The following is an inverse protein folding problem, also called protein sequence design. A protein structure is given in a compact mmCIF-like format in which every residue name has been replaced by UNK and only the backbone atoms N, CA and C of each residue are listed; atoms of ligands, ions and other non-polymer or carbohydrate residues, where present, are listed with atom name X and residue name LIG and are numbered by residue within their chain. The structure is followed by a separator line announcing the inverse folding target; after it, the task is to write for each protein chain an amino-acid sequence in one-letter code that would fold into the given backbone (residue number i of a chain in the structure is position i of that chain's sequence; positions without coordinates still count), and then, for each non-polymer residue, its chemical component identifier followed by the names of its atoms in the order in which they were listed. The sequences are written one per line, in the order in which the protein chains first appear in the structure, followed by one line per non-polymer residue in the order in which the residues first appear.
data_IF_943844682077
#
_entry.id   IF_943844682077
#
_cell.length_a   1.000
_cell.length_b   1.000
_cell.length_c   1.000
_cell.angle_alpha   90.00
_cell.angle_beta   90.00
_cell.angle_gamma   90.00
#
_symmetry.space_group_name_H-M   'P 1'
#
loop_
_entity.id
_entity.type
_entity.pdbx_description
1 polymer ?
#
# COMPACT_ATOMS: atom_id res chain seq x y z
N UNK A 1 0.93 -14.79 -25.30
CA UNK A 1 0.32 -13.82 -24.83
C UNK A 1 0.09 -11.92 -25.53
N UNK A 2 -0.86 -11.39 -25.86
CA UNK A 2 -0.90 -9.88 -26.05
C UNK A 2 0.05 -8.94 -25.06
N UNK A 3 0.73 -8.14 -25.32
CA UNK A 3 1.22 -6.71 -24.68
C UNK A 3 0.38 -6.39 -23.54
N UNK A 4 -0.99 -6.29 -23.81
CA UNK A 4 -1.68 -5.60 -22.87
C UNK A 4 -2.05 -6.27 -21.55
N UNK A 5 -1.66 -7.31 -21.31
CA UNK A 5 -2.15 -7.87 -20.39
C UNK A 5 -0.26 -7.84 -19.16
N UNK A 6 0.74 -7.57 -19.83
CA UNK A 6 1.78 -7.00 -19.14
C UNK A 6 1.67 -5.75 -18.41
N UNK A 7 0.96 -4.77 -19.23
CA UNK A 7 1.00 -3.68 -18.26
C UNK A 7 -0.35 -3.66 -17.08
N UNK A 8 -1.08 -4.51 -17.21
CA UNK A 8 -1.58 -5.13 -15.85
C UNK A 8 -1.84 -5.88 -14.45
N UNK A 9 -0.73 -6.21 -14.66
CA UNK A 9 0.41 -7.35 -13.77
C UNK A 9 0.53 -6.78 -12.44
N UNK A 10 -0.58 -6.71 -11.43
CA UNK A 10 -0.09 -5.78 -9.94
C UNK A 10 -1.17 -4.60 -9.91
N UNK A 11 -1.84 -4.72 -10.48
CA UNK A 11 -3.42 -3.05 -10.57
C UNK A 11 -4.03 -3.82 -9.97
N UNK A 12 -4.53 -4.99 -9.89
CA UNK A 12 -5.94 -5.55 -9.30
C UNK A 12 -5.53 -5.71 -7.66
N UNK A 13 -4.12 -6.22 -7.76
CA UNK A 13 -3.35 -6.34 -5.96
C UNK A 13 -3.69 -4.84 -5.22
N UNK A 14 -3.01 -3.65 -6.35
CA UNK A 14 -3.24 -2.54 -5.53
C UNK A 14 -4.48 -1.94 -5.12
N UNK A 15 -5.30 -2.28 -6.35
CA UNK A 15 -6.75 -1.67 -5.69
C UNK A 15 -7.09 -2.34 -4.60
N UNK A 16 -7.33 -4.02 -5.03
CA UNK A 16 -7.66 -4.48 -3.91
C UNK A 16 -7.57 -4.07 -2.02
N UNK A 17 -5.78 -3.91 -2.19
CA UNK A 17 -5.60 -3.15 -1.27
C UNK A 17 -6.09 -1.66 -0.76
N UNK A 18 -5.95 -0.87 -1.58
CA UNK A 18 -6.82 0.54 -1.68
C UNK A 18 -7.75 0.35 -1.16
N UNK A 19 -8.92 -0.70 -1.59
CA UNK A 19 -10.47 -0.77 -1.58
C UNK A 19 -10.48 -0.87 0.11
N UNK A 20 -9.28 -2.22 0.50
CA UNK A 20 -9.72 -2.60 1.69
C UNK A 20 -9.19 -1.07 2.50
N UNK A 21 -8.47 -0.14 2.55
CA UNK A 21 -8.19 0.79 3.06
C UNK A 21 -9.36 2.10 3.36
N UNK A 22 -10.08 1.77 1.97
CA UNK A 22 -11.05 2.44 1.72
C UNK A 22 -12.36 2.29 2.98
N UNK A 23 -12.76 0.74 2.92
CA UNK A 23 -13.68 0.49 3.88
C UNK A 23 -13.21 0.72 5.49
N UNK A 24 -11.60 0.38 5.63
CA UNK A 24 -11.45 0.67 6.66
C UNK A 24 -12.04 1.91 7.04
N UNK A 25 -11.85 3.06 6.64
CA UNK A 25 -11.95 4.54 6.84
C UNK A 25 -13.51 4.87 6.79
N UNK A 26 -13.66 3.60 6.15
CA UNK A 26 -15.72 3.85 6.34
C UNK A 26 -16.65 3.17 8.11
N UNK A 27 -17.15 4.22 8.38
CA UNK A 27 -17.80 3.37 9.47
C UNK A 27 -18.43 4.79 10.73
N UNK A 28 -19.64 4.63 11.63
CA UNK A 28 -19.94 5.16 12.22
C UNK A 28 -18.61 5.70 13.36
N UNK A 29 -17.51 5.16 13.30
CA UNK A 29 -17.13 5.25 14.70
C UNK A 29 -15.18 5.74 14.02
N UNK A 30 -15.45 6.67 13.09
CA UNK A 30 -14.30 7.06 12.25
C UNK A 30 -14.05 8.39 13.05
N UNK A 31 -13.29 8.59 13.83
CA UNK A 31 -12.46 10.01 14.69
C UNK A 31 -11.85 10.44 13.86
N UNK A 32 -11.27 11.33 13.61
CA UNK A 32 -10.27 11.88 13.14
C UNK A 32 -8.78 11.52 13.12
N UNK A 33 -8.86 11.13 14.40
CA UNK A 33 -7.62 10.46 14.79
C UNK A 33 -7.55 8.86 14.38
N UNK A 34 -8.80 7.81 14.74
CA UNK A 34 -8.94 6.95 14.02
C UNK A 34 -8.23 6.51 12.75
N UNK A 35 -8.98 7.79 11.06
CA UNK A 35 -8.77 7.76 10.33
C UNK A 35 -6.77 8.42 9.72
N UNK A 36 -6.70 9.03 10.68
CA UNK A 36 -4.79 8.67 10.60
C UNK A 36 -4.41 8.13 10.83
N UNK A 37 -4.33 7.10 12.33
CA UNK A 37 -3.78 5.90 12.40
C UNK A 37 -3.92 4.93 11.50
N UNK A 38 -5.25 4.64 10.58
CA UNK A 38 -5.39 3.76 9.64
C UNK A 38 -4.26 4.21 8.43
N UNK A 39 -4.47 5.63 8.17
CA UNK A 39 -4.07 5.57 7.03
C UNK A 39 -2.32 5.90 7.13
N UNK A 40 -1.95 6.33 8.26
CA UNK A 40 -0.58 6.24 8.70
C UNK A 40 0.07 4.46 8.75
N UNK A 41 -0.88 3.59 9.37
CA UNK A 41 -0.71 2.01 9.17
C UNK A 41 -0.50 1.37 7.98
N UNK A 42 -1.12 2.11 6.53
CA UNK A 42 -1.42 1.59 5.15
C UNK A 42 -0.12 2.16 4.63
N UNK A 43 0.46 3.77 5.31
CA UNK A 43 1.96 3.46 4.61
C UNK A 43 2.96 3.06 5.45
N UNK A 44 2.72 2.26 6.49
CA UNK A 44 3.81 1.62 6.97
C UNK A 44 4.13 0.46 6.26
N UNK A 45 2.70 -0.16 5.83
CA UNK A 45 1.89 -1.46 5.35
C UNK A 45 2.39 -1.08 3.68
N UNK A 46 3.00 -0.46 2.87
CA UNK A 46 2.86 0.18 1.55
C UNK A 46 4.25 0.05 1.33
N UNK A 47 5.23 0.66 2.52
CA UNK A 47 6.63 0.70 2.33
C UNK A 47 7.74 -0.89 2.95
N UNK A 48 6.69 -1.79 3.74
CA UNK A 48 7.25 -2.79 3.71
C UNK A 48 6.71 -3.96 2.33
N UNK A 49 5.51 -3.64 1.90
CA UNK A 49 5.25 -4.35 0.26
C UNK A 49 6.68 -3.95 -0.54
N UNK A 50 6.86 -2.84 -0.30
CA UNK A 50 8.16 -2.19 -1.11
C UNK A 50 9.53 -2.75 -1.02
N UNK A 51 9.91 -3.31 0.23
CA UNK A 51 10.92 -3.38 0.77
C UNK A 51 11.10 -5.40 0.72
N UNK A 52 9.85 -5.96 1.07
CA UNK A 52 9.72 -7.65 1.16
C UNK A 52 9.84 -8.29 -0.61
N UNK A 53 9.39 -7.15 -1.71
CA UNK A 53 9.52 -7.10 -3.24
C UNK A 53 11.33 -6.68 -3.61
N UNK A 54 12.26 -6.40 -2.40
CA UNK A 54 13.32 -6.22 -3.21
C UNK A 54 14.25 -7.49 -2.60
N UNK A 55 13.16 -8.60 -2.23
CA UNK A 55 13.99 -9.62 -1.71
C UNK A 55 12.74 -10.49 -2.49
N UNK A 56 11.91 -10.27 -3.57
CA UNK A 56 12.14 -11.19 -4.57
C UNK A 56 10.29 -11.99 -3.84
N UNK A 57 9.62 -11.27 -2.62
CA UNK A 57 8.14 -11.86 -2.50
C UNK A 57 7.18 -11.03 -2.86
N UNK A 58 6.65 -11.96 -3.32
CA UNK A 58 5.01 -11.43 -4.09
C UNK A 58 3.98 -11.82 -3.23
N UNK A 59 4.23 -12.50 -2.21
CA UNK A 59 2.79 -13.57 -1.22
C UNK A 59 1.90 -12.20 -1.02
N UNK A 60 2.13 -11.19 -0.36
CA UNK A 60 1.42 -10.10 -0.50
C UNK A 60 0.67 -9.22 -1.73
N UNK A 61 0.68 -9.83 -3.03
CA UNK A 61 0.30 -9.49 -4.45
C UNK A 61 -0.35 -10.78 -5.06
N UNK A 62 -1.13 -11.24 -4.56
CA UNK A 62 -1.73 -13.13 -5.15
C UNK A 62 -1.87 -12.96 -6.74
N UNK A 63 -2.44 -11.96 -7.18
CA UNK A 63 -2.41 -12.39 -8.43
C UNK A 63 -1.12 -12.18 -9.69
N UNK A 64 -0.54 -11.55 -8.53
CA UNK A 64 1.20 -11.42 -9.41
C UNK A 64 1.85 -12.62 -8.82
N UNK A 65 1.70 -12.99 -8.07
CA UNK A 65 2.39 -14.28 -7.20
C UNK A 65 1.87 -15.24 -8.08
N UNK A 66 0.70 -15.35 -8.52
CA UNK A 66 0.06 -16.50 -9.18
C UNK A 66 0.37 -16.43 -10.59
N UNK A 67 0.43 -15.31 -11.08
CA UNK A 67 0.96 -15.41 -12.70
C UNK A 67 2.66 -15.66 -12.79
N UNK A 68 3.24 -14.89 -12.05
CA UNK A 68 4.78 -15.11 -12.09
C UNK A 68 4.92 -16.86 -11.29
N UNK A 69 4.11 -17.58 -11.29
CA UNK A 69 4.08 -19.06 -10.74
C UNK A 69 3.68 -19.58 -12.28
N UNK A 70 2.79 -19.35 -12.80
CA UNK A 70 2.23 -19.99 -14.10
C UNK A 70 3.02 -19.81 -15.47
N UNK A 71 3.84 -18.77 -15.44
CA UNK A 71 4.61 -18.07 -16.43
C UNK A 71 6.15 -18.49 -16.55
N UNK A 72 6.69 -18.54 -17.17
CA UNK A 72 8.26 -18.67 -17.39
C UNK A 72 8.20 -16.74 -17.62
N UNK A 73 8.38 -16.12 -16.96
CA UNK A 73 8.26 -14.85 -17.18
C UNK A 73 9.06 -14.02 -16.31
N UNK A 74 10.19 -13.18 -16.75
CA UNK A 74 11.28 -12.61 -16.24
C UNK A 74 10.45 -11.40 -15.19
N UNK A 75 10.81 -11.79 -13.92
CA UNK A 75 10.60 -11.07 -12.68
C UNK A 75 10.77 -9.84 -12.47
N UNK A 76 12.01 -9.44 -13.24
CA UNK A 76 12.34 -8.06 -13.07
C UNK A 76 11.71 -6.99 -13.58
N UNK A 77 11.39 -6.97 -14.89
CA UNK A 77 10.12 -6.03 -15.32
C UNK A 77 8.99 -5.95 -14.47
N UNK A 78 8.38 -7.30 -14.09
CA UNK A 78 7.09 -7.09 -12.94
C UNK A 78 7.45 -6.38 -12.37
N UNK A 79 8.66 -6.55 -11.53
CA UNK A 79 9.58 -5.97 -9.94
C UNK A 79 9.47 -4.47 -10.41
N UNK A 80 10.01 -4.32 -11.14
CA UNK A 80 10.19 -2.42 -11.57
C UNK A 80 8.53 -2.24 -11.52
N UNK A 81 7.29 -2.67 -11.85
CA UNK A 81 5.93 -2.17 -12.58
C UNK A 81 5.44 -1.61 -10.86
N UNK A 82 5.55 -2.88 -10.06
CA UNK A 82 4.94 -2.98 -8.46
C UNK A 82 5.95 -1.92 -7.55
N UNK A 83 6.94 -1.63 -8.30
CA UNK A 83 7.62 -0.45 -6.87
C UNK A 83 7.12 0.62 -7.66
N UNK A 84 7.10 0.89 -8.76
CA UNK A 84 6.85 1.97 -9.12
C UNK A 84 5.32 2.74 -8.96
N UNK A 85 4.45 1.76 -8.82
CA UNK A 85 3.27 1.68 -8.51
C UNK A 85 2.98 2.61 -6.98
N UNK A 86 3.65 1.56 -5.90
CA UNK A 86 3.81 1.88 -4.46
C UNK A 86 4.45 2.90 -4.28
N UNK A 87 5.04 3.51 -5.52
CA UNK A 87 5.63 4.55 -5.16
C UNK A 87 5.05 5.83 -4.97
N UNK A 88 4.55 5.69 -6.34
CA UNK A 88 3.68 6.81 -6.65
C UNK A 88 2.11 6.72 -5.75
N UNK A 89 2.02 5.41 -5.23
CA UNK A 89 0.97 5.39 -4.43
C UNK A 89 1.65 6.19 -2.83
N UNK A 90 2.31 5.42 -2.53
CA UNK A 90 2.89 6.38 -1.60
C UNK A 90 2.92 8.24 -1.35
N UNK A 91 3.39 8.65 -2.58
CA UNK A 91 4.50 9.92 -3.20
C UNK A 91 2.92 10.59 -2.82
N UNK A 92 1.77 10.06 -3.57
CA UNK A 92 0.52 10.48 -3.38
C UNK A 92 -0.28 10.90 -2.35
N UNK A 93 0.20 9.65 -0.78
CA UNK A 93 -0.78 10.21 0.40
C UNK A 93 0.13 11.20 0.71
N UNK A 94 1.53 10.79 0.69
CA UNK A 94 2.51 12.04 1.37
C UNK A 94 2.28 13.13 0.99
N UNK A 95 1.79 13.60 -0.32
CA UNK A 95 1.48 15.08 -1.11
C UNK A 95 -0.32 15.44 -0.48
N UNK A 96 -0.69 14.51 -0.68
CA UNK A 96 -2.49 15.06 0.02
C UNK A 96 -2.52 15.01 1.46
N UNK A 97 -1.66 14.74 2.41
CA UNK A 97 -1.74 14.60 4.16
C UNK A 97 -0.35 15.09 4.77
N UNK A 98 0.55 15.95 4.10
CA UNK A 98 2.01 16.06 4.21
C UNK A 98 2.43 16.48 5.60
N UNK A 99 1.01 16.51 6.54
CA UNK A 99 1.60 16.64 7.95
C UNK A 99 1.10 15.29 9.03
N UNK A 100 0.86 14.63 7.65
CA UNK A 100 0.33 13.44 8.76
C UNK A 100 1.28 12.76 10.06
N UNK A 101 2.36 12.47 10.13
CA UNK A 101 3.11 11.85 10.91
C UNK A 101 3.30 12.85 11.94
N UNK A 102 3.61 14.20 11.64
CA UNK A 102 3.39 15.40 12.73
C UNK A 102 1.91 15.35 13.90
N UNK A 103 0.91 15.68 12.82
CA UNK A 103 -0.93 14.99 13.39
C UNK A 103 -0.61 14.08 14.16
N UNK A 104 -0.08 13.09 13.69
CA UNK A 104 -0.71 11.58 14.39
C UNK A 104 0.65 11.83 16.01
N UNK A 105 1.74 12.81 15.93
CA UNK A 105 2.17 12.58 16.90
C UNK A 105 1.67 13.75 17.71
N UNK A 106 1.16 14.46 17.27
CA UNK A 106 0.16 15.57 18.31
C UNK A 106 -1.18 14.88 18.73
N UNK A 107 -1.42 14.00 18.34
CA UNK A 107 -2.15 12.85 18.94
C UNK A 107 -1.94 11.96 19.88
N UNK A 108 -1.04 11.87 19.82
CA UNK A 108 0.00 11.00 20.94
C UNK A 108 -0.61 11.35 22.78
N UNK A 109 -0.72 12.66 22.65
CA UNK A 109 -1.74 13.13 24.07
C UNK A 109 -3.02 12.60 24.23
N UNK A 110 -3.60 12.39 23.15
CA UNK A 110 -5.27 12.05 23.02
C UNK A 110 -5.07 10.51 23.15
N UNK A 111 -4.13 9.56 22.74
CA UNK A 111 -4.14 8.42 22.86
C UNK A 111 -3.51 7.67 24.53
N UNK A 112 -2.59 8.33 25.13
CA UNK A 112 -1.97 8.03 26.22
C UNK A 112 -1.90 9.59 26.60
N UNK A 113 -3.03 10.34 27.38
CA UNK A 113 -2.73 11.81 28.12
C UNK A 113 -1.72 11.86 29.80
N UNK A 114 -1.33 10.64 30.08
CA UNK A 114 -0.09 10.53 30.64
C UNK A 114 1.28 9.87 30.23
N UNK A 115 1.53 9.97 29.22
CA UNK A 115 3.07 10.10 28.86
C UNK A 115 4.26 10.95 29.53
#
# INVERSE_FOLDING_TARGET
MPPCLRTQTGLPDIFSKLNKLNECLQGKDSTILNVYNKMAGFLKKAELWKRARAEGDFTCFPQVDAFLSSEDVERAPVKSLIEGHLANLISGFNSYLPDMEEKSAQLDCVRNPFL
#
